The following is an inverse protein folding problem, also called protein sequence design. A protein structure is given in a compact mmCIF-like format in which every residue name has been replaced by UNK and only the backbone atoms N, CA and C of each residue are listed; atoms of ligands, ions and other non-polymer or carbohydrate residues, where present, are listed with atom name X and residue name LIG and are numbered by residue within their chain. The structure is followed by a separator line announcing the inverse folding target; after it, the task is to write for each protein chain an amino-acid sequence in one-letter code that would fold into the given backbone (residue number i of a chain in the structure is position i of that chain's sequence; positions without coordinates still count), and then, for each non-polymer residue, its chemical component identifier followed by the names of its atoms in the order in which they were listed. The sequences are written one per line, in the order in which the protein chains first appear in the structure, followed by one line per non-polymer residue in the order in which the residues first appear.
data_IF_813308801652
#
_entry.id   IF_813308801652
#
_cell.length_a   1.000
_cell.length_b   1.000
_cell.length_c   1.000
_cell.angle_alpha   90.00
_cell.angle_beta   90.00
_cell.angle_gamma   90.00
#
_symmetry.space_group_name_H-M   'P 1'
#
loop_
_entity.id
_entity.type
_entity.pdbx_description
1 polymer ?
#
# COMPACT_ATOMS: atom_id res chain seq x y z
N UNK A 1 8.77 3.57 -2.92
CA UNK A 1 9.31 2.20 -3.83
C UNK A 1 10.03 0.78 -2.88
N UNK A 2 10.68 1.45 -1.95
CA UNK A 2 11.82 0.32 -0.71
C UNK A 2 10.47 -0.48 -0.35
N UNK A 3 9.48 -0.07 0.15
CA UNK A 3 8.51 -0.54 0.65
C UNK A 3 7.90 -2.10 -0.03
N UNK A 4 7.90 -1.78 -1.33
CA UNK A 4 7.20 -2.83 -2.15
C UNK A 4 8.31 -3.51 -2.69
N UNK A 5 9.50 -3.22 -2.70
CA UNK A 5 10.54 -4.22 -3.45
C UNK A 5 10.71 -5.41 -2.16
N UNK A 6 10.74 -4.74 -0.73
CA UNK A 6 10.47 -5.35 0.62
C UNK A 6 9.96 -6.45 0.93
N UNK A 7 8.66 -5.73 0.14
CA UNK A 7 7.65 -6.85 0.97
C UNK A 7 7.30 -8.03 -0.39
N UNK A 8 7.88 -7.78 -1.43
CA UNK A 8 7.55 -8.47 -2.34
C UNK A 8 8.82 -9.59 -2.40
N UNK A 9 9.91 -9.38 -1.50
CA UNK A 9 10.90 -10.20 -1.63
C UNK A 9 11.07 -10.97 -0.33
N UNK A 10 10.08 -10.55 1.02
CA UNK A 10 9.55 -11.48 1.77
C UNK A 10 8.57 -12.83 1.24
N UNK A 11 7.63 -12.31 0.40
CA UNK A 11 6.54 -13.01 0.08
C UNK A 11 7.30 -13.92 -1.58
N UNK A 12 8.24 -14.04 -1.80
CA UNK A 12 8.55 -14.16 -2.94
C UNK A 12 7.55 -13.68 -4.29
N UNK A 13 6.97 -12.41 -4.53
CA UNK A 13 6.47 -11.93 -5.28
C UNK A 13 7.39 -11.72 -6.50
N UNK A 14 7.38 -12.03 -7.74
CA UNK A 14 7.74 -11.34 -8.70
C UNK A 14 6.88 -10.46 -9.72
N UNK A 15 5.30 -10.21 -9.44
CA UNK A 15 4.76 -8.99 -10.15
C UNK A 15 3.92 -8.61 -9.68
N UNK A 16 3.24 -7.34 -9.35
CA UNK A 16 1.97 -7.35 -8.19
C UNK A 16 0.73 -7.84 -8.87
N UNK A 17 1.05 -7.96 -10.45
CA UNK A 17 -0.08 -8.88 -10.92
C UNK A 17 -0.05 -10.16 -10.79
N UNK A 18 0.70 -10.72 -10.24
CA UNK A 18 0.64 -12.00 -9.90
C UNK A 18 0.33 -12.70 -8.60
N UNK A 19 0.21 -11.37 -7.81
CA UNK A 19 -0.12 -11.61 -5.90
C UNK A 19 -2.07 -12.28 -6.09
N UNK A 20 -2.02 -13.89 -5.37
CA UNK A 20 -3.20 -14.26 -5.04
C UNK A 20 -3.18 -14.16 -3.92
N UNK A 21 -4.15 -14.21 -2.98
CA UNK A 21 -4.84 -14.14 -1.70
C UNK A 21 -4.49 -15.24 -1.14
N UNK A 22 -4.79 -16.03 -1.60
CA UNK A 22 -4.86 -17.32 -0.91
C UNK A 22 -3.58 -18.21 -0.68
N UNK A 23 -2.64 -17.88 -1.84
CA UNK A 23 -1.26 -18.46 -1.58
C UNK A 23 -0.20 -17.28 -0.78
N UNK A 24 -0.83 -16.20 -0.81
CA UNK A 24 -0.29 -15.15 0.58
C UNK A 24 -0.58 -15.64 1.80
N UNK A 25 -1.92 -15.70 1.77
CA UNK A 25 -2.40 -16.54 3.36
C UNK A 25 -1.53 -17.22 3.64
N UNK A 26 -1.21 -18.55 2.95
CA UNK A 26 -0.52 -19.58 3.29
C UNK A 26 0.74 -19.65 3.11
N UNK A 27 1.03 -18.57 2.79
CA UNK A 27 2.87 -18.25 2.95
C UNK A 27 3.01 -17.44 4.58
N UNK A 28 1.88 -16.73 5.00
CA UNK A 28 1.82 -15.88 5.94
C UNK A 28 1.82 -16.76 6.66
N UNK A 29 0.61 -17.62 6.73
CA UNK A 29 0.60 -18.78 8.01
C UNK A 29 1.79 -19.64 8.19
N UNK A 30 2.73 -19.95 7.30
CA UNK A 30 3.55 -20.96 6.92
C UNK A 30 4.94 -19.67 8.31
N UNK A 31 5.29 -18.47 7.98
CA UNK A 31 5.86 -18.14 8.28
C UNK A 31 5.60 -17.62 9.80
N UNK A 32 4.12 -16.98 9.78
CA UNK A 32 3.81 -17.06 11.50
C UNK A 32 4.46 -18.43 12.35
N UNK A 33 4.46 -19.17 11.85
CA UNK A 33 4.37 -21.17 12.73
C UNK A 33 5.77 -20.94 12.97
N UNK A 34 6.57 -20.19 12.08
CA UNK A 34 8.17 -20.49 12.12
C UNK A 34 8.46 -19.09 13.01
N UNK A 35 8.40 -18.35 12.99
CA UNK A 35 8.11 -16.86 13.49
C UNK A 35 7.88 -16.11 14.40
N UNK A 36 6.40 -17.29 15.13
CA UNK A 36 6.02 -16.46 16.16
C UNK A 36 6.72 -16.31 17.40
N UNK A 37 6.57 -15.20 18.07
CA UNK A 37 7.49 -14.88 19.35
C UNK A 37 7.11 -16.24 20.52
N UNK A 38 5.77 -16.38 20.89
CA UNK A 38 5.68 -17.37 21.15
C UNK A 38 6.40 -18.66 21.54
N UNK A 39 7.07 -19.01 20.46
CA UNK A 39 8.47 -20.31 20.16
C UNK A 39 9.57 -19.88 21.10
N UNK A 40 9.87 -18.68 20.70
CA UNK A 40 11.26 -18.13 21.49
C UNK A 40 11.15 -17.47 22.79
N UNK A 41 10.40 -17.82 23.86
CA UNK A 41 10.10 -17.28 25.02
C UNK A 41 11.08 -17.89 26.27
N UNK A 42 12.22 -18.84 25.61
CA UNK A 42 13.64 -19.08 26.42
C UNK A 42 14.77 -18.07 26.71
N UNK A 43 14.49 -17.13 25.46
CA UNK A 43 15.63 -16.39 25.35
C UNK A 43 15.39 -14.86 24.97
N UNK A 44 15.77 -13.91 25.50
CA UNK A 44 15.36 -12.57 25.18
C UNK A 44 15.96 -12.25 23.77
N UNK A 45 17.11 -11.80 23.78
CA UNK A 45 17.66 -12.49 22.11
C UNK A 45 17.10 -13.12 20.95
N UNK A 46 16.51 -14.52 21.36
CA UNK A 46 15.73 -14.84 20.51
C UNK A 46 14.29 -14.35 20.33
N UNK A 47 13.77 -13.87 21.29
CA UNK A 47 12.12 -13.48 21.58
C UNK A 47 12.16 -12.04 20.56
N UNK A 48 13.22 -11.30 20.97
CA UNK A 48 13.24 -10.09 20.36
C UNK A 48 13.41 -9.93 18.85
N UNK A 49 14.46 -11.30 18.59
CA UNK A 49 14.48 -11.26 16.91
C UNK A 49 12.87 -11.87 16.07
N UNK A 50 12.53 -12.94 16.82
CA UNK A 50 11.46 -13.31 16.40
C UNK A 50 9.94 -12.32 16.40
N UNK A 51 10.20 -11.06 17.49
CA UNK A 51 9.23 -10.16 17.64
C UNK A 51 9.52 -9.19 15.78
N UNK A 52 10.99 -8.96 15.79
CA UNK A 52 11.20 -7.92 14.61
C UNK A 52 10.95 -9.05 13.22
N UNK A 53 10.96 -9.84 12.88
CA UNK A 53 10.53 -11.15 11.88
C UNK A 53 9.61 -11.18 11.84
N UNK A 54 8.36 -11.36 12.53
CA UNK A 54 7.08 -11.51 12.54
C UNK A 54 6.56 -10.04 12.18
N UNK A 55 6.87 -8.96 12.93
CA UNK A 55 6.42 -7.66 12.73
C UNK A 55 6.79 -7.17 10.97
N UNK A 56 7.87 -7.32 10.43
CA UNK A 56 7.98 -7.17 8.91
C UNK A 56 7.42 -7.82 8.33
N UNK A 57 6.64 -9.01 8.46
CA UNK A 57 6.04 -10.76 7.95
C UNK A 57 5.09 -10.48 8.14
N UNK A 58 4.36 -9.51 9.22
CA UNK A 58 2.85 -8.53 8.79
C UNK A 58 2.66 -7.55 8.33
N UNK A 59 3.49 -6.29 8.09
CA UNK A 59 3.40 -5.46 7.76
C UNK A 59 3.42 -5.84 5.87
N UNK A 60 4.23 -6.93 5.42
CA UNK A 60 4.96 -7.16 4.49
C UNK A 60 3.29 -7.54 3.72
N UNK A 61 2.75 -8.97 4.84
CA UNK A 61 1.59 -9.36 4.52
C UNK A 61 0.59 -8.58 3.99
N UNK A 62 -0.14 -7.25 5.05
CA UNK A 62 -0.86 -6.31 5.15
C UNK A 62 -0.62 -5.14 4.17
N UNK A 63 0.52 -5.06 3.38
CA UNK A 63 1.03 -4.41 2.64
C UNK A 63 1.00 -4.73 1.21
N UNK A 64 1.17 -6.14 1.01
CA UNK A 64 0.44 -6.78 -0.43
C UNK A 64 -0.87 -6.92 -0.78
N UNK A 65 -1.25 -7.86 0.65
CA UNK A 65 -2.91 -7.28 0.28
C UNK A 65 -3.48 -6.24 -0.29
N UNK A 66 -3.38 -5.20 0.37
CA UNK A 66 -3.83 -3.68 -0.05
C UNK A 66 -2.79 -3.40 -1.61
N UNK A 67 -3.17 -4.19 -2.23
CA UNK A 67 -2.36 -3.33 -3.46
C UNK A 67 -2.13 -4.80 -4.84
N UNK A 68 -2.83 -5.73 -3.84
CA UNK A 68 -3.14 -7.49 -4.23
C UNK A 68 -5.24 -6.74 -5.64
N UNK A 69 -4.16 -7.35 -7.00
CA UNK A 69 -5.53 -7.08 -7.98
C UNK A 69 -6.59 -7.37 -7.68
N UNK A 70 -7.23 -8.61 -6.28
CA UNK A 70 -8.17 -9.05 -6.17
C UNK A 70 -9.02 -7.86 -5.34
N UNK A 71 -8.21 -7.44 -4.12
CA UNK A 71 -8.51 -6.44 -3.55
C UNK A 71 -8.80 -5.35 -4.35
N UNK A 72 -8.25 -4.88 -5.20
CA UNK A 72 -8.76 -3.56 -6.39
C UNK A 72 -9.90 -4.02 -6.96
N UNK A 73 -10.16 -4.83 -7.27
CA UNK A 73 -11.05 -5.53 -7.47
C UNK A 73 -12.73 -5.35 -6.71
N UNK A 74 -12.12 -5.90 -5.83
CA UNK A 74 -13.22 -5.75 -4.92
C UNK A 74 -13.96 -4.39 -4.31
N UNK A 75 -13.18 -3.54 -5.10
CA UNK A 75 -12.98 -1.73 -4.40
C UNK A 75 -13.08 -0.92 -5.63
N UNK A 76 -13.79 -1.83 -6.72
CA UNK A 76 -13.69 -0.57 -8.01
C UNK A 76 -14.40 0.02 -8.19
N UNK A 77 -15.64 -0.13 -7.67
CA UNK A 77 -16.60 0.41 -7.90
C UNK A 77 -16.12 1.74 -7.08
N UNK A 78 -16.08 1.82 -5.71
CA UNK A 78 -15.74 2.92 -5.03
C UNK A 78 -14.94 3.82 -5.35
N UNK A 79 -13.69 3.08 -5.93
CA UNK A 79 -12.23 3.73 -6.42
C UNK A 79 -13.01 4.36 -7.82
N UNK A 80 -13.62 4.15 -8.64
CA UNK A 80 -13.94 4.45 -9.75
C UNK A 80 -14.81 6.21 -9.56
N UNK A 81 -15.32 5.71 -8.60
CA UNK A 81 -16.71 7.44 -8.32
C UNK A 81 -15.58 7.86 -7.40
N UNK A 82 -14.80 7.66 -6.50
CA UNK A 82 -13.54 8.65 -6.13
C UNK A 82 -13.01 8.98 -7.19
N UNK A 83 -12.03 8.80 -8.05
CA UNK A 83 -10.79 9.27 -9.03
C UNK A 83 -12.57 9.89 -9.91
N UNK A 84 -13.68 9.56 -9.96
CA UNK A 84 -13.87 10.30 -11.49
C UNK A 84 -14.84 12.04 -10.57
N UNK A 85 -15.25 11.78 -9.24
CA UNK A 85 -15.82 12.68 -8.79
C UNK A 85 -15.51 13.51 -7.80
N UNK A 86 -14.34 12.99 -6.93
CA UNK A 86 -13.73 13.53 -5.43
C UNK A 86 -12.87 14.60 -6.29
N UNK A 87 -12.48 15.33 -5.26
CA UNK A 87 -11.66 16.70 -5.35
C UNK A 87 -10.24 16.39 -4.68
N UNK A 88 -9.24 16.30 -5.06
CA UNK A 88 -8.03 16.52 -4.44
C UNK A 88 -7.87 17.37 -3.29
N UNK A 89 -7.95 17.41 -2.42
CA UNK A 89 -7.25 18.00 -1.33
C UNK A 89 -5.90 18.79 -1.40
N UNK A 90 -4.73 17.25 -1.56
CA UNK A 90 -3.85 17.64 -0.82
C UNK A 90 -2.79 16.34 -2.08
N UNK A 91 -1.44 16.27 -1.61
CA UNK A 91 -0.67 15.42 -2.39
C UNK A 91 0.37 15.51 -1.96
N UNK A 92 1.73 14.45 -1.72
CA UNK A 92 3.04 14.40 -0.73
C UNK A 92 3.34 13.53 -2.17
N UNK A 93 5.04 13.77 -2.58
CA UNK A 93 5.84 12.85 -3.16
C UNK A 93 7.35 12.74 -2.62
N UNK A 94 7.63 11.45 -2.71
CA UNK A 94 8.77 11.00 -1.56
C UNK A 94 9.09 9.83 -2.34
N UNK A 95 10.50 9.49 -2.79
CA UNK A 95 10.77 8.51 -3.61
C UNK A 95 10.36 7.26 -4.55
N UNK A 96 9.55 8.34 -5.52
CA UNK A 96 8.66 7.83 -6.63
C UNK A 96 7.39 6.99 -5.89
N UNK A 97 7.08 7.42 -4.55
CA UNK A 97 5.63 7.22 -3.97
C UNK A 97 5.03 8.90 -4.17
N UNK A 98 3.98 8.71 -4.60
CA UNK A 98 3.19 9.60 -4.95
C UNK A 98 1.74 9.24 -3.76
N UNK A 99 1.33 10.33 -2.97
CA UNK A 99 0.16 10.08 -2.00
C UNK A 99 -0.79 11.33 -2.39
N UNK A 100 -1.89 10.66 -2.39
CA UNK A 100 -2.83 11.46 -3.34
C UNK A 100 -4.13 11.79 -1.76
N UNK A 101 -4.45 12.95 -1.18
CA UNK A 101 -5.02 13.35 -0.09
C UNK A 101 -6.67 13.76 -0.66
N UNK A 102 -7.77 13.16 -0.75
CA UNK A 102 -8.78 13.26 -1.21
C UNK A 102 -10.05 14.09 -0.54
N UNK A 103 -10.59 15.12 -0.82
CA UNK A 103 -11.38 15.38 0.59
C UNK A 103 -12.20 14.93 1.24
N UNK A 104 -12.88 13.94 0.76
CA UNK A 104 -13.20 12.67 2.10
C UNK A 104 -12.57 11.82 2.75
N UNK A 105 -11.44 12.61 2.99
CA UNK A 105 -10.31 12.05 3.63
C UNK A 105 -9.57 10.83 3.25
N UNK A 106 -9.83 9.57 2.64
CA UNK A 106 -9.44 8.90 1.61
C UNK A 106 -8.07 9.29 1.47
N UNK A 107 -7.17 8.05 1.47
CA UNK A 107 -5.32 8.41 1.31
C UNK A 107 -5.33 7.48 -0.03
N UNK A 108 -4.53 7.59 -1.01
CA UNK A 108 -3.85 6.57 -1.97
C UNK A 108 -2.89 6.81 -2.05
N UNK A 109 -2.23 5.85 -2.35
CA UNK A 109 -0.63 6.08 -2.51
C UNK A 109 -0.16 5.60 -3.97
N UNK A 110 0.46 5.90 -4.97
CA UNK A 110 0.73 5.39 -6.07
C UNK A 110 2.09 5.28 -6.38
N UNK A 111 2.82 3.93 -6.81
CA UNK A 111 4.23 3.18 -6.79
C UNK A 111 4.98 3.57 -7.67
N UNK A 112 6.05 4.12 -7.84
CA UNK A 112 6.50 4.04 -9.14
C UNK A 112 6.40 5.01 -10.06
N UNK A 113 5.83 6.63 -9.64
CA UNK A 113 5.58 7.51 -10.60
C UNK A 113 7.10 8.35 -10.65
N UNK A 114 7.15 8.58 -11.43
CA UNK A 114 8.12 9.25 -11.96
C UNK A 114 8.70 10.44 -11.48
N UNK A 115 9.62 11.12 -11.68
CA UNK A 115 9.80 12.77 -11.52
C UNK A 115 9.06 13.57 -12.34
N UNK A 116 9.65 13.37 -13.37
CA UNK A 116 8.64 13.73 -14.81
C UNK A 116 7.21 13.88 -14.48
N UNK A 117 6.31 12.81 -13.87
CA UNK A 117 5.01 12.71 -14.13
C UNK A 117 4.97 13.81 -13.18
N UNK A 118 5.65 13.55 -11.50
CA UNK A 118 5.03 14.57 -10.30
C UNK A 118 5.26 16.29 -10.97
N UNK A 119 6.60 16.94 -11.66
CA UNK A 119 6.53 17.96 -12.22
C UNK A 119 5.77 18.57 -13.04
N UNK A 120 5.44 17.21 -13.79
CA UNK A 120 4.00 18.01 -15.24
C UNK A 120 2.45 17.99 -13.80
N UNK A 121 2.30 17.20 -13.03
CA UNK A 121 1.40 17.46 -11.92
C UNK A 121 1.43 18.98 -11.37
N UNK A 122 2.75 19.16 -11.18
CA UNK A 122 2.72 20.43 -10.37
C UNK A 122 2.21 22.09 -11.33
N UNK A 123 2.48 21.51 -12.31
CA UNK A 123 2.34 22.95 -13.45
C UNK A 123 1.21 22.15 -14.53
N UNK A 124 0.28 21.43 -13.99
CA UNK A 124 -1.11 21.27 -14.75
C UNK A 124 -2.36 22.21 -14.72
N UNK A 125 -2.75 22.63 -15.46
CA UNK A 125 -3.97 23.52 -15.50
C UNK A 125 -5.06 22.95 -14.62
N UNK A 126 -5.17 21.63 -14.87
CA UNK A 126 -6.47 21.37 -13.78
C UNK A 126 -6.29 19.31 -13.40
N UNK A 127 -5.50 20.04 -11.88
CA UNK A 127 -4.75 18.80 -11.14
C UNK A 127 -6.12 17.26 -11.45
N UNK A 128 -7.15 17.63 -11.18
CA UNK A 128 -8.02 16.33 -11.12
C UNK A 128 -8.07 15.89 -12.70
N UNK A 129 -8.21 16.42 -13.91
CA UNK A 129 -8.15 15.84 -15.20
C UNK A 129 -7.06 14.93 -15.33
N UNK A 130 -5.82 15.91 -14.91
CA UNK A 130 -4.53 15.17 -15.13
C UNK A 130 -4.24 13.73 -14.56
N UNK A 131 -4.51 13.59 -12.79
CA UNK A 131 -5.08 12.87 -12.05
C UNK A 131 -5.68 11.47 -12.79
N UNK A 132 -6.90 11.82 -13.26
CA UNK A 132 -7.53 11.05 -14.49
C UNK A 132 -6.55 10.47 -15.43
N UNK A 133 -5.77 11.20 -15.97
CA UNK A 133 -4.95 10.67 -17.70
C UNK A 133 -3.86 9.97 -16.86
N UNK A 134 -3.24 10.11 -15.91
CA UNK A 134 -1.98 10.22 -15.77
C UNK A 134 -1.44 9.18 -14.50
N UNK A 135 -2.22 9.26 -13.68
CA UNK A 135 -1.96 8.52 -12.16
C UNK A 135 -2.88 7.66 -11.80
N UNK A 136 -4.29 7.89 -12.04
CA UNK A 136 -5.12 6.82 -11.52
C UNK A 136 -5.65 5.00 -11.80
N UNK A 137 -4.85 5.53 -13.05
CA UNK A 137 -5.24 4.23 -13.82
C UNK A 137 -4.24 3.31 -14.43
N UNK A 138 -3.06 4.61 -14.18
CA UNK A 138 -1.31 3.88 -14.51
C UNK A 138 -0.18 3.38 -14.00
N UNK A 139 -0.45 3.84 -12.65
CA UNK A 139 0.67 3.09 -11.52
C UNK A 139 -0.41 2.39 -10.38
N UNK A 140 0.76 0.76 -9.81
CA UNK A 140 0.54 0.56 -8.53
C UNK A 140 -0.27 1.29 -7.53
N UNK A 141 -1.37 0.92 -6.88
CA UNK A 141 -1.74 2.23 -6.18
C UNK A 141 -2.55 0.99 -4.64
N UNK A 142 -2.69 2.10 -3.18
CA UNK A 142 -2.98 1.34 -2.27
C UNK A 142 -4.10 2.31 -1.18
N UNK A 143 -4.85 2.10 -1.15
CA UNK A 143 -5.56 3.19 -0.12
C UNK A 143 -4.83 2.85 1.25
N UNK A 144 -4.59 3.81 1.81
CA UNK A 144 -3.49 4.18 3.11
C UNK A 144 -4.91 4.36 4.24
N UNK A 145 -4.60 4.42 5.03
CA UNK A 145 -5.81 4.85 6.44
C UNK A 145 -6.36 6.14 6.01
N UNK A 146 -7.83 6.70 6.02
CA UNK A 146 -8.55 7.72 5.99
C UNK A 146 -8.05 8.77 6.88
N UNK A 147 -7.80 9.95 6.32
CA UNK A 147 -7.13 11.12 7.24
C UNK A 147 -8.96 11.43 8.12
N UNK A 148 -8.85 11.44 9.24
CA UNK A 148 -10.29 11.83 9.56
C UNK A 148 -9.74 12.83 10.65
N UNK A 149 -10.31 14.16 10.78
CA UNK A 149 -10.26 15.44 12.05
C UNK A 149 -10.82 14.65 12.83
N UNK A 150 -11.79 14.13 13.24
CA UNK A 150 -12.37 13.64 14.15
C UNK A 150 -12.87 12.10 14.44
N UNK A 151 -11.39 11.81 14.38
CA UNK A 151 -10.80 10.33 14.24
C UNK A 151 -10.82 10.24 15.75
N UNK A 152 -11.97 9.56 16.49
CA UNK A 152 -11.74 9.12 17.73
C UNK A 152 -11.07 8.42 18.20
N UNK A 153 -10.51 8.55 19.71
CA UNK A 153 -9.60 7.70 20.32
C UNK A 153 -9.87 6.08 19.98
N UNK A 154 -9.66 5.41 19.74
CA UNK A 154 -10.07 3.76 19.71
C UNK A 154 -9.79 3.20 20.74
#
# INVERSE_FOLDING_TARGET
MKRILESKKIFNVTSTANIDLNELKKSYRNFMKEWHPDKFRESDEQLANAEAQSKKIIEAYHFLVSIAPETHAANIEEYTMLTTTATIEDYDYKNQVLKIIFQNGAVYEYFGVPKSIFNKMGSAATLPRFARRHIFHSFVYRESAKIRAAEPAQ
#
